data_IF_683110159617
#
_entry.id   IF_683110159617
#
_cell.length_a   1.000
_cell.length_b   1.000
_cell.length_c   1.000
_cell.angle_alpha   90.00
_cell.angle_beta   90.00
_cell.angle_gamma   90.00
#
_symmetry.space_group_name_H-M   'P 1'
#
loop_
_entity.id
_entity.type
_entity.pdbx_description
1 polymer ?
#
# COMPACT_ATOMS: atom_id res chain seq x y z
N UNK A 1 18.61 3.92 13.09
CA UNK A 1 18.68 4.81 12.43
C UNK A 1 17.32 6.04 12.42
N UNK A 2 17.55 6.84 12.93
CA UNK A 2 16.33 7.99 12.88
C UNK A 2 16.07 9.12 11.66
N UNK A 3 14.86 8.62 11.36
CA UNK A 3 14.43 9.70 10.23
C UNK A 3 13.75 11.12 10.81
N UNK A 4 14.48 12.05 10.52
CA UNK A 4 13.59 13.63 10.94
C UNK A 4 12.84 13.58 9.88
N UNK A 5 11.30 14.00 9.41
CA UNK A 5 10.71 14.26 8.32
C UNK A 5 10.11 15.51 8.77
N UNK A 6 9.96 16.53 7.93
CA UNK A 6 9.25 17.58 7.63
C UNK A 6 7.83 17.37 6.55
N UNK A 7 6.84 17.07 7.63
CA UNK A 7 5.50 16.88 6.78
C UNK A 7 4.75 17.44 5.96
N UNK A 8 3.73 16.59 4.99
CA UNK A 8 2.56 16.73 4.36
C UNK A 8 1.32 17.71 5.14
N UNK A 9 0.65 18.35 4.53
CA UNK A 9 -0.38 19.05 4.74
C UNK A 9 -1.59 18.80 4.80
N UNK A 10 -1.62 17.60 4.36
CA UNK A 10 -3.04 17.23 4.14
C UNK A 10 -3.41 15.65 4.43
N UNK A 11 -4.90 15.71 4.77
CA UNK A 11 -5.22 14.64 5.23
C UNK A 11 -6.58 14.11 4.13
N UNK A 12 -6.66 12.67 3.70
CA UNK A 12 -7.44 11.95 2.97
C UNK A 12 -8.79 11.10 3.51
N UNK A 13 -9.40 10.76 3.00
CA UNK A 13 -10.38 9.34 3.22
C UNK A 13 -11.53 9.74 4.42
N UNK A 14 -12.04 10.88 4.10
CA UNK A 14 -12.99 11.02 4.97
C UNK A 14 -14.51 10.33 3.86
N UNK A 15 -15.57 10.22 4.83
CA UNK A 15 -16.91 9.19 4.23
C UNK A 15 -17.48 10.69 4.44
N UNK A 16 -17.37 11.84 4.98
CA UNK A 16 -18.38 13.02 4.71
C UNK A 16 -17.81 14.38 4.74
N UNK A 17 -18.05 15.26 3.91
CA UNK A 17 -17.80 16.60 3.69
C UNK A 17 -18.87 17.53 4.84
N UNK A 18 -19.50 17.05 5.93
CA UNK A 18 -20.70 17.87 6.65
C UNK A 18 -18.99 18.54 7.66
N UNK A 19 -19.74 20.27 7.78
CA UNK A 19 -18.86 20.31 8.89
C UNK A 19 -18.66 20.22 9.89
N UNK A 20 -19.74 20.08 10.72
CA UNK A 20 -19.49 19.40 12.24
C UNK A 20 -18.19 17.81 12.18
N UNK A 21 -18.55 16.97 11.23
CA UNK A 21 -17.95 15.72 11.45
C UNK A 21 -16.13 16.38 10.54
N UNK A 22 -15.92 17.45 10.15
CA UNK A 22 -14.91 17.83 9.88
C UNK A 22 -14.35 18.59 10.95
N UNK A 23 -15.09 19.45 11.85
CA UNK A 23 -14.50 20.26 13.13
C UNK A 23 -13.93 18.47 14.01
N UNK A 24 -14.81 17.72 14.19
CA UNK A 24 -14.58 16.75 15.28
C UNK A 24 -13.42 15.92 14.86
N UNK A 25 -13.28 16.07 13.01
CA UNK A 25 -12.02 14.87 13.12
C UNK A 25 -11.06 15.55 13.14
N UNK A 26 -10.91 17.87 13.08
CA UNK A 26 -9.70 18.27 12.98
C UNK A 26 -9.48 18.54 14.47
N UNK A 27 -10.38 18.25 15.62
CA UNK A 27 -9.85 18.24 16.85
C UNK A 27 -9.13 16.88 17.09
N UNK A 28 -9.86 15.75 16.82
CA UNK A 28 -8.87 14.24 16.83
C UNK A 28 -7.97 14.55 16.34
N UNK A 29 -7.35 14.95 15.01
CA UNK A 29 -6.24 15.32 14.80
C UNK A 29 -5.42 16.26 15.15
N UNK A 30 -5.62 16.86 15.79
CA UNK A 30 -4.84 17.77 16.60
C UNK A 30 -4.38 17.53 18.21
N UNK A 31 -5.01 16.16 18.54
CA UNK A 31 -5.12 15.67 19.57
C UNK A 31 -3.87 14.53 19.75
N UNK A 32 -4.17 14.06 18.60
CA UNK A 32 -2.88 12.73 17.97
C UNK A 32 -1.63 13.86 17.78
N UNK A 33 -1.76 14.70 16.80
CA UNK A 33 -0.28 15.46 16.84
C UNK A 33 0.23 16.13 17.81
N UNK A 34 -0.36 15.99 18.67
CA UNK A 34 0.26 16.57 20.07
C UNK A 34 0.55 15.05 20.94
N UNK A 35 0.27 13.93 20.70
CA UNK A 35 0.92 13.04 21.41
C UNK A 35 1.74 12.69 20.97
N UNK A 36 1.76 12.38 19.27
CA UNK A 36 3.03 12.63 18.12
C UNK A 36 4.38 12.90 18.47
N UNK A 37 4.06 14.27 18.51
CA UNK A 37 5.04 15.06 19.11
C UNK A 37 5.68 15.04 20.34
N UNK A 38 5.35 14.39 21.09
CA UNK A 38 5.78 14.45 22.81
C UNK A 38 6.57 12.84 22.63
N UNK A 39 6.74 12.44 21.51
CA UNK A 39 7.55 11.14 21.16
C UNK A 39 7.16 9.77 21.74
N UNK A 40 5.53 9.24 21.93
CA UNK A 40 4.77 8.58 22.35
C UNK A 40 4.41 7.57 20.96
N UNK A 41 5.02 6.88 20.61
CA UNK A 41 5.03 6.18 19.66
C UNK A 41 4.54 4.81 19.60
N UNK A 42 3.52 4.81 20.86
CA UNK A 42 3.19 3.76 21.43
C UNK A 42 2.11 2.66 20.53
N UNK A 43 2.41 1.23 20.76
CA UNK A 43 2.26 0.36 19.60
C UNK A 43 0.33 0.69 19.23
N UNK A 44 -0.09 1.21 19.78
CA UNK A 44 -1.55 1.33 19.58
C UNK A 44 -1.75 2.88 18.40
N UNK A 45 -0.67 3.54 18.81
CA UNK A 45 -0.85 4.74 18.04
C UNK A 45 0.14 4.28 16.39
N UNK A 46 0.85 3.26 16.39
CA UNK A 46 1.41 2.83 15.50
C UNK A 46 0.28 1.82 14.51
N UNK A 47 -0.51 1.52 15.13
CA UNK A 47 -1.70 0.02 14.54
C UNK A 47 -2.35 0.74 13.99
N UNK A 48 -3.27 2.45 14.86
CA UNK A 48 -4.53 3.20 14.12
C UNK A 48 -3.38 3.95 12.89
N UNK A 49 -2.21 4.48 13.04
CA UNK A 49 -1.49 5.11 11.55
C UNK A 49 -1.68 3.71 10.82
N UNK A 50 -1.47 2.68 10.62
CA UNK A 50 -1.17 1.72 10.25
C UNK A 50 -2.65 0.82 9.52
N UNK A 51 -4.09 1.17 10.31
CA UNK A 51 -5.36 1.35 9.55
C UNK A 51 -6.15 1.94 9.34
N UNK A 52 -5.62 3.42 9.71
CA UNK A 52 -6.56 4.51 8.91
C UNK A 52 -5.96 4.85 7.23
N UNK A 53 -6.76 4.64 5.99
CA UNK A 53 -6.00 4.62 5.00
C UNK A 53 -5.24 5.90 4.44
N UNK A 54 -5.94 7.21 4.87
CA UNK A 54 -4.73 8.34 4.39
C UNK A 54 -4.90 9.72 5.37
N UNK A 55 -4.12 9.09 6.82
CA UNK A 55 -4.33 9.87 7.48
C UNK A 55 -2.62 10.32 8.07
N UNK A 56 -2.55 12.20 7.53
CA UNK A 56 -0.74 12.04 7.66
C UNK A 56 -1.14 13.32 8.47
N UNK A 57 -1.01 13.53 9.80
CA UNK A 57 -1.03 14.83 10.76
C UNK A 57 -0.02 15.82 10.50
N UNK A 58 -0.24 16.94 10.65
CA UNK A 58 0.90 17.63 10.76
C UNK A 58 1.95 18.10 12.32
N UNK A 59 2.91 17.54 12.25
CA UNK A 59 3.95 17.62 13.31
C UNK A 59 4.34 18.62 13.17
N UNK A 60 5.55 18.87 14.16
CA UNK A 60 6.60 20.06 14.51
C UNK A 60 7.03 20.02 13.31
N UNK A 61 8.70 20.79 13.21
CA UNK A 61 9.93 21.00 12.78
C UNK A 61 10.70 19.46 12.85
N UNK A 62 10.53 19.03 14.31
CA UNK A 62 11.71 18.10 14.52
C UNK A 62 10.79 16.94 15.41
N UNK A 63 10.01 15.93 14.50
CA UNK A 63 9.75 14.40 15.06
C UNK A 63 10.31 13.36 14.32
N UNK A 64 10.82 12.75 15.51
CA UNK A 64 12.07 11.26 15.07
C UNK A 64 11.09 10.48 14.91
N UNK A 65 11.24 10.01 13.64
CA UNK A 65 10.48 8.36 13.37
C UNK A 65 11.67 7.25 13.52
N UNK A 66 10.66 6.10 14.61
CA UNK A 66 11.62 4.87 14.82
C UNK A 66 11.73 3.98 13.55
N UNK A 67 12.52 3.27 14.08
CA UNK A 67 12.60 2.47 12.78
C UNK A 67 11.23 1.13 12.13
N UNK A 68 10.38 1.19 12.88
CA UNK A 68 8.96 0.42 13.57
C UNK A 68 7.80 1.32 12.48
N UNK A 69 7.99 2.71 12.18
CA UNK A 69 6.81 3.19 11.64
C UNK A 69 7.08 3.17 10.34
N UNK A 70 8.36 2.91 9.60
CA UNK A 70 8.79 2.46 8.24
C UNK A 70 7.51 1.88 7.30
N UNK A 71 7.22 0.67 7.67
CA UNK A 71 5.90 0.11 7.10
C UNK A 71 4.36 0.63 6.77
N UNK A 72 4.22 1.28 7.65
CA UNK A 72 2.66 2.44 7.70
C UNK A 72 3.60 3.63 6.92
N UNK A 73 4.35 3.91 6.65
CA UNK A 73 4.68 5.44 5.84
C UNK A 73 5.04 4.31 4.67
N UNK A 74 4.79 2.92 4.49
CA UNK A 74 5.22 3.00 2.95
C UNK A 74 3.55 2.57 2.17
N UNK A 75 2.94 2.30 3.33
CA UNK A 75 1.35 2.13 2.80
C UNK A 75 0.75 3.40 2.67
N UNK A 76 1.29 4.37 3.22
CA UNK A 76 0.73 5.92 2.52
C UNK A 76 1.64 7.36 2.02
N UNK A 77 2.42 5.86 0.50
CA UNK A 77 3.42 6.77 -0.15
C UNK A 77 2.85 7.27 -1.09
N UNK A 78 1.58 7.61 -1.18
CA UNK A 78 0.95 8.43 -2.31
C UNK A 78 1.38 9.97 -1.65
N UNK A 79 0.74 9.92 -0.15
CA UNK A 79 0.61 11.00 0.10
C UNK A 79 2.17 11.45 0.66
N UNK A 80 2.93 11.11 1.13
CA UNK A 80 4.25 11.54 0.93
C UNK A 80 4.88 12.13 -0.19
N UNK A 81 4.44 11.15 -1.43
CA UNK A 81 4.33 11.57 -2.74
C UNK A 81 4.27 13.06 -2.96
N UNK A 82 2.82 13.45 -2.69
CA UNK A 82 2.05 14.72 -3.07
C UNK A 82 2.69 15.65 -2.19
N UNK A 83 3.17 15.52 -0.94
CA UNK A 83 3.68 16.18 -0.35
C UNK A 83 5.34 16.46 -0.85
N UNK A 84 6.03 15.72 -1.04
CA UNK A 84 7.58 16.03 -1.66
C UNK A 84 6.98 16.99 -2.97
N UNK A 85 5.80 16.64 -3.74
CA UNK A 85 5.75 17.51 -4.82
C UNK A 85 5.71 19.07 -4.39
N UNK A 86 4.96 19.30 -3.18
CA UNK A 86 4.57 20.90 -3.15
C UNK A 86 5.66 21.27 -2.27
N UNK A 87 6.89 20.58 -1.27
CA UNK A 87 7.86 21.26 -0.64
C UNK A 87 9.39 20.96 -1.06
N UNK A 88 9.35 20.00 -2.30
CA UNK A 88 10.88 19.19 -2.12
C UNK A 88 11.65 18.93 -1.20
N UNK A 89 10.80 18.04 0.13
CA UNK A 89 12.10 18.35 0.67
C UNK A 89 12.97 16.67 0.80
N UNK A 90 14.55 16.90 0.76
CA UNK A 90 15.06 15.93 0.97
C UNK A 90 14.62 14.40 1.42
N UNK A 91 14.08 14.54 2.57
CA UNK A 91 13.92 13.62 3.18
C UNK A 91 12.46 12.80 2.73
N UNK A 92 11.82 13.16 2.16
CA UNK A 92 10.54 12.98 1.80
C UNK A 92 11.16 12.16 0.45
N UNK A 93 11.83 12.74 0.35
CA UNK A 93 12.43 11.78 -1.30
C UNK A 93 13.20 10.74 -1.31
N UNK A 94 13.94 10.42 -0.17
CA UNK A 94 14.31 9.26 0.81
C UNK A 94 13.66 7.60 0.64
N UNK A 95 12.35 8.63 1.50
CA UNK A 95 11.35 7.58 1.71
C UNK A 95 10.77 7.18 0.14
N UNK A 96 10.43 7.91 -0.21
CA UNK A 96 9.84 7.56 -1.86
C UNK A 96 10.72 6.88 -2.81
N UNK A 97 12.12 6.77 -2.26
CA UNK A 97 12.87 5.91 -2.99
C UNK A 97 13.29 4.68 -2.74
N UNK A 98 12.49 3.98 -1.46
CA UNK A 98 12.36 3.41 -0.73
C UNK A 98 11.14 2.44 -1.86
N UNK A 99 10.51 3.03 -2.11
CA UNK A 99 9.25 2.51 -3.06
C UNK A 99 8.77 2.39 -4.79
N UNK A 100 9.34 1.16 -5.20
CA UNK A 100 9.35 1.13 -6.41
C UNK A 100 8.58 1.74 -7.21
N UNK A 101 7.46 1.43 -7.10
CA UNK A 101 6.62 2.35 -7.77
C UNK A 101 6.38 3.85 -7.60
N UNK A 102 6.51 4.48 -6.46
CA UNK A 102 6.73 5.96 -6.30
C UNK A 102 8.22 6.35 -6.76
N UNK A 103 9.23 5.72 -6.62
CA UNK A 103 10.50 6.23 -7.68
C UNK A 103 10.10 6.40 -9.07
N UNK A 104 9.34 4.97 -9.56
CA UNK A 104 8.82 5.54 -11.26
C UNK A 104 8.04 7.14 -11.17
N UNK A 105 7.30 7.32 -10.18
CA UNK A 105 6.06 8.02 -10.19
C UNK A 105 7.07 9.66 -9.97
N UNK A 106 7.90 9.55 -9.60
CA UNK A 106 8.54 10.85 -9.24
C UNK A 106 9.42 10.68 -10.64
N UNK A 107 10.37 9.83 -11.11
CA UNK A 107 10.69 10.46 -12.15
C UNK A 107 10.21 10.89 -13.24
N UNK A 108 9.28 10.00 -13.72
CA UNK A 108 7.83 10.61 -14.58
C UNK A 108 7.52 12.55 -14.23
N UNK A 109 7.28 12.57 -13.15
CA UNK A 109 6.83 13.76 -12.59
C UNK A 109 7.87 14.82 -12.54
N UNK A 110 9.51 14.85 -12.40
CA UNK A 110 10.24 15.28 -12.41
C UNK A 110 10.99 16.02 -14.10
N UNK A 111 10.45 14.37 -14.57
CA UNK A 111 10.23 14.29 -16.52
C UNK A 111 9.73 15.60 -17.00
N UNK A 112 7.85 15.36 -16.21
CA UNK A 112 7.15 16.30 -17.16
C UNK A 112 7.18 17.84 -16.59
N UNK A 113 8.53 18.10 -15.80
CA UNK A 113 8.56 19.12 -15.11
C UNK A 113 10.17 19.84 -15.09
N UNK A 114 10.54 20.24 -16.50
CA UNK A 114 11.70 20.75 -16.83
C UNK A 114 12.73 21.42 -15.73
N UNK A 115 12.07 22.10 -14.56
CA UNK A 115 12.77 23.09 -13.77
C UNK A 115 13.09 22.28 -12.26
N UNK A 116 12.14 21.22 -12.20
CA UNK A 116 12.53 20.58 -10.94
C UNK A 116 13.50 19.87 -11.09
N UNK A 117 14.09 19.32 -10.49
CA UNK A 117 15.22 17.90 -10.26
C UNK A 117 14.77 17.31 -8.64
N UNK A 118 15.19 15.80 -8.99
CA UNK A 118 15.60 14.84 -7.57
C UNK A 118 16.93 15.50 -7.42
N UNK A 119 16.76 15.69 -5.38
CA UNK A 119 17.88 15.89 -5.33
C UNK A 119 18.88 14.61 -4.87
N UNK A 120 18.53 13.73 -5.33
CA UNK A 120 19.34 12.14 -5.42
C UNK A 120 19.39 11.80 -6.89
N UNK A 121 20.76 11.33 -7.31
CA UNK A 121 20.90 10.36 -8.34
C UNK A 121 20.02 10.20 -8.96
N UNK A 122 19.76 10.30 -10.36
CA UNK A 122 18.41 9.30 -10.95
C UNK A 122 18.64 7.91 -11.04
N UNK A 123 20.03 7.50 -11.16
CA UNK A 123 20.36 6.28 -11.10
C UNK A 123 19.79 5.45 -9.88
N UNK A 124 19.77 5.91 -7.96
CA UNK A 124 19.31 5.80 -7.27
C UNK A 124 18.03 5.21 -7.63
N UNK A 125 16.78 5.82 -8.05
CA UNK A 125 15.74 5.78 -8.09
C UNK A 125 15.42 4.46 -8.89
N UNK A 126 16.20 4.53 -10.34
CA UNK A 126 16.21 3.28 -11.27
C UNK A 126 16.78 2.16 -10.64
N UNK A 127 17.61 2.08 -9.85
CA UNK A 127 17.77 0.89 -9.00
C UNK A 127 17.13 0.54 -7.96
N UNK A 128 16.09 1.30 -7.49
CA UNK A 128 15.05 1.10 -6.46
C UNK A 128 13.55 0.23 -7.28
N UNK A 129 13.56 0.82 -8.48
CA UNK A 129 12.53 -0.04 -9.41
C UNK A 129 12.90 -1.44 -9.51
N UNK A 130 14.35 -1.78 -10.16
CA UNK A 130 14.74 -2.74 -10.30
C UNK A 130 14.01 -4.48 -9.26
N UNK A 131 14.21 -3.85 -7.77
CA UNK A 131 13.04 -4.96 -6.49
C UNK A 131 11.90 -5.23 -6.89
N UNK A 132 10.87 -4.18 -7.78
CA UNK A 132 9.75 -4.74 -8.35
C UNK A 132 10.04 -4.18 -10.38
N UNK A 133 10.45 -5.24 -11.04
CA UNK A 133 10.77 -5.03 -12.69
C UNK A 133 9.52 -4.76 -13.10
N UNK A 134 8.31 -5.07 -12.87
CA UNK A 134 6.99 -4.12 -13.29
C UNK A 134 7.23 -2.71 -13.73
N UNK A 135 7.84 -1.84 -12.78
CA UNK A 135 8.24 -0.27 -12.78
C UNK A 135 9.44 -0.12 -13.48
N UNK A 136 10.28 -0.63 -13.23
CA UNK A 136 11.51 -0.89 -14.40
C UNK A 136 10.97 -0.55 -15.72
N UNK A 137 10.58 -1.97 -16.25
CA UNK A 137 10.10 -1.94 -17.24
C UNK A 137 9.17 -0.75 -17.78
N UNK A 138 8.07 -0.81 -17.02
CA UNK A 138 7.59 0.77 -17.67
C UNK A 138 8.18 1.91 -17.58
N UNK A 139 8.99 2.08 -17.23
CA UNK A 139 10.33 2.92 -16.99
C UNK A 139 11.02 3.00 -18.28
N UNK A 140 11.41 2.01 -19.02
CA UNK A 140 12.63 1.73 -19.75
C UNK A 140 11.21 1.91 -21.02
N UNK A 141 10.35 1.27 -21.57
CA UNK A 141 9.30 1.82 -22.06
C UNK A 141 9.01 3.60 -22.29
N UNK A 142 9.03 4.51 -21.52
CA UNK A 142 9.05 6.07 -21.74
C UNK A 142 10.24 6.28 -22.03
N UNK A 143 11.70 5.82 -21.63
CA UNK A 143 12.56 6.16 -21.58
C UNK A 143 14.00 4.88 -22.13
N UNK A 144 13.92 4.88 -23.75
CA UNK A 144 14.80 3.67 -24.19
C UNK A 144 15.92 3.59 -23.92
N UNK A 145 16.14 3.20 -22.78
CA UNK A 145 18.32 2.80 -22.20
C UNK A 145 18.19 1.39 -22.31
N UNK A 146 19.43 0.93 -23.57
CA UNK A 146 19.69 -0.28 -23.85
C UNK A 146 20.59 -1.00 -22.55
N UNK A 147 21.18 -0.24 -21.69
CA UNK A 147 21.67 -0.47 -20.71
C UNK A 147 20.92 -1.04 -19.83
N UNK A 148 20.42 0.03 -19.20
CA UNK A 148 19.22 -0.08 -17.91
C UNK A 148 18.60 -1.26 -18.71
N UNK A 149 18.19 -1.86 -19.65
CA UNK A 149 17.08 -2.77 -20.02
C UNK A 149 17.91 -4.21 -20.08
N UNK A 150 19.21 -4.01 -20.11
CA UNK A 150 20.07 -5.08 -19.70
C UNK A 150 19.94 -5.39 -18.21
N UNK A 151 20.50 -4.42 -17.04
CA UNK A 151 20.43 -4.67 -16.09
C UNK A 151 18.96 -5.31 -15.63
N UNK A 152 17.43 -4.77 -15.99
CA UNK A 152 16.75 -5.63 -15.98
C UNK A 152 16.68 -6.82 -15.78
N UNK A 153 16.85 -7.01 -16.96
CA UNK A 153 16.81 -8.70 -17.25
C UNK A 153 17.79 -9.41 -16.19
N UNK A 154 19.35 -8.97 -16.35
CA UNK A 154 20.05 -9.86 -15.37
C UNK A 154 19.33 -9.63 -14.02
N UNK A 155 18.91 -8.57 -12.98
CA UNK A 155 18.07 -8.55 -11.76
C UNK A 155 16.84 -9.57 -12.07
N UNK A 156 16.09 -9.64 -13.36
CA UNK A 156 14.92 -10.60 -13.05
C UNK A 156 15.47 -12.60 -13.06
N UNK A 157 16.82 -12.39 -13.93
CA UNK A 157 17.36 -13.65 -14.06
C UNK A 157 17.99 -14.10 -12.92
N UNK A 158 18.87 -13.22 -11.84
CA UNK A 158 19.76 -13.51 -10.85
C UNK A 158 18.56 -13.52 -9.46
N UNK A 159 17.42 -12.56 -9.22
CA UNK A 159 17.02 -13.01 -8.03
C UNK A 159 15.71 -13.43 -8.42
N UNK A 160 14.98 -14.24 -9.21
CA UNK A 160 13.90 -15.28 -9.67
C UNK A 160 13.18 -16.48 -8.35
N UNK A 161 14.76 -16.24 -7.63
CA UNK A 161 14.38 -17.50 -6.63
C UNK A 161 14.38 -17.17 -5.32
N UNK A 162 14.39 -15.89 -5.26
CA UNK A 162 14.20 -15.37 -4.09
C UNK A 162 12.99 -14.17 -3.94
N UNK A 163 12.98 -13.03 -5.12
CA UNK A 163 12.05 -12.17 -5.42
C UNK A 163 11.09 -12.53 -6.48
N UNK A 164 9.18 -12.82 -5.44
CA UNK A 164 8.04 -13.03 -5.94
C UNK A 164 8.00 -12.25 -7.55
N UNK A 165 8.04 -11.09 -7.79
CA UNK A 165 7.95 -10.04 -8.82
C UNK A 165 8.96 -10.46 -10.09
N UNK A 166 10.19 -10.49 -9.99
CA UNK A 166 11.41 -11.47 -10.66
C UNK A 166 10.85 -12.63 -11.45
N UNK A 167 10.39 -13.31 -10.20
CA UNK A 167 9.94 -14.62 -10.32
C UNK A 167 8.49 -14.99 -11.20
N UNK A 168 7.41 -14.27 -11.00
CA UNK A 168 6.70 -13.83 -11.79
C UNK A 168 6.63 -13.24 -13.42
N UNK A 169 7.73 -12.19 -13.50
CA UNK A 169 8.56 -11.81 -14.61
C UNK A 169 9.41 -12.92 -15.25
N UNK A 170 10.20 -13.51 -14.66
CA UNK A 170 11.01 -14.72 -15.51
C UNK A 170 9.75 -15.30 -16.07
N UNK A 171 8.87 -15.89 -15.34
CA UNK A 171 7.80 -16.32 -15.72
C UNK A 171 7.12 -16.50 -17.02
N UNK A 172 6.39 -15.11 -16.51
CA UNK A 172 5.96 -14.20 -17.95
C UNK A 172 7.04 -14.22 -19.15
N UNK A 173 8.37 -13.88 -19.20
CA UNK A 173 8.51 -14.15 -19.78
C UNK A 173 9.13 -15.77 -21.02
N UNK A 174 8.97 -17.08 -20.45
CA UNK A 174 9.55 -17.86 -20.74
C UNK A 174 8.05 -18.89 -21.50
N UNK A 175 7.05 -18.34 -20.17
CA UNK A 175 5.69 -19.16 -21.01
C UNK A 175 5.23 -19.06 -21.72
N UNK A 176 5.48 -17.91 -22.99
CA UNK A 176 4.84 -17.95 -24.40
C UNK A 176 5.36 -18.96 -25.22
N UNK A 177 6.37 -19.64 -24.36
CA UNK A 177 7.23 -20.50 -25.71
C UNK A 177 7.01 -21.84 -24.98
N UNK A 178 6.25 -22.21 -24.13
CA UNK A 178 6.18 -23.73 -23.46
C UNK A 178 4.36 -24.38 -24.29
N UNK A 179 4.72 -24.81 -23.92
CA UNK A 179 2.84 -25.74 -23.85
C UNK A 179 2.16 -25.54 -22.40
N UNK A 180 0.95 -25.74 -22.53
CA UNK A 180 0.36 -24.55 -21.53
C UNK A 180 0.02 -25.18 -20.57
N UNK A 181 0.23 -26.85 -20.56
CA UNK A 181 0.51 -27.64 -19.43
C UNK A 181 2.18 -27.48 -18.63
N UNK A 182 3.17 -27.23 -19.42
CA UNK A 182 4.41 -26.93 -18.98
C UNK A 182 4.33 -25.54 -18.18
N UNK A 183 4.08 -24.53 -19.00
CA UNK A 183 3.72 -23.40 -18.40
C UNK A 183 2.84 -23.36 -17.18
N UNK A 184 2.25 -24.22 -16.85
CA UNK A 184 1.17 -24.54 -15.54
C UNK A 184 1.99 -25.27 -14.20
N UNK A 185 3.11 -26.12 -14.70
CA UNK A 185 3.90 -26.70 -13.90
C UNK A 185 4.84 -26.14 -13.74
N UNK A 186 5.03 -25.35 -14.46
CA UNK A 186 6.41 -24.16 -13.60
C UNK A 186 5.65 -22.87 -12.57
N UNK A 187 4.54 -22.18 -13.41
CA UNK A 187 3.87 -21.57 -11.87
C UNK A 187 3.31 -21.99 -10.93
N UNK A 188 3.00 -23.51 -10.85
CA UNK A 188 2.69 -24.54 -9.38
C UNK A 188 3.97 -24.52 -9.11
N UNK A 189 5.27 -24.41 -9.47
CA UNK A 189 6.76 -24.69 -9.26
C UNK A 189 6.79 -23.30 -8.10
N UNK A 190 6.05 -22.21 -8.80
CA UNK A 190 6.98 -21.13 -8.55
C UNK A 190 5.62 -20.40 -6.89
N UNK A 191 4.52 -21.07 -6.94
CA UNK A 191 3.74 -20.60 -6.05
C UNK A 191 3.88 -20.53 -4.81
N UNK A 192 4.80 -21.06 -4.35
CA UNK A 192 5.32 -20.83 -2.74
C UNK A 192 6.06 -19.72 -2.47
N UNK A 193 6.75 -19.03 -3.47
CA UNK A 193 7.48 -17.74 -3.37
C UNK A 193 6.00 -16.92 -4.01
N UNK A 194 5.45 -17.04 -5.02
CA UNK A 194 4.73 -16.04 -5.50
C UNK A 194 3.12 -16.11 -4.15
N UNK A 195 3.10 -16.68 -3.35
CA UNK A 195 2.25 -16.92 -2.55
C UNK A 195 2.27 -15.51 -1.41
N UNK A 196 4.08 -14.84 -1.10
CA UNK A 196 4.34 -13.81 -0.31
C UNK A 196 4.01 -12.70 -0.84
N UNK A 197 3.45 -12.35 -1.77
CA UNK A 197 3.31 -11.15 -2.71
C UNK A 197 1.80 -11.31 -3.22
N UNK A 198 0.72 -10.51 -2.42
CA UNK A 198 -0.48 -10.51 -2.74
C UNK A 198 -0.84 -9.65 -3.32
N UNK A 199 -0.11 -8.89 -3.91
CA UNK A 199 -0.51 -8.34 -5.36
C UNK A 199 0.15 -8.91 -6.46
N UNK A 200 0.32 -9.67 -6.71
CA UNK A 200 0.79 -11.10 -7.99
C UNK A 200 -0.12 -11.54 -7.57
N UNK A 201 -0.40 -12.35 -6.45
CA UNK A 201 -1.63 -13.26 -6.17
C UNK A 201 -3.07 -12.74 -6.67
N UNK A 202 -3.41 -11.42 -6.68
CA UNK A 202 -4.32 -10.62 -7.03
C UNK A 202 -4.74 -10.79 -8.31
N UNK A 203 -3.06 -10.56 -9.35
CA UNK A 203 -3.36 -10.78 -11.02
C UNK A 203 -3.19 -11.99 -11.40
N UNK A 204 -2.70 -12.89 -10.73
CA UNK A 204 -2.84 -14.55 -11.23
C UNK A 204 -3.79 -15.16 -11.89
N UNK A 205 -5.06 -14.81 -11.43
CA UNK A 205 -6.24 -14.96 -12.31
C UNK A 205 -6.31 -14.55 -13.73
N UNK A 206 -5.85 -13.62 -13.96
CA UNK A 206 -6.17 -12.90 -15.07
C UNK A 206 -5.13 -13.79 -16.15
N UNK A 207 -4.29 -14.33 -15.71
CA UNK A 207 -3.58 -14.82 -17.02
C UNK A 207 -3.83 -16.66 -16.70
N UNK A 208 -4.24 -17.00 -15.82
CA UNK A 208 -4.81 -18.53 -15.45
C UNK A 208 -5.49 -18.82 -14.68
N UNK A 209 -6.92 -18.79 -15.42
CA UNK A 209 -7.77 -18.50 -14.71
C UNK A 209 -8.27 -20.17 -13.86
N UNK A 210 -7.66 -21.02 -14.35
CA UNK A 210 -7.79 -22.51 -13.77
C UNK A 210 -6.87 -22.68 -12.37
N UNK A 211 -6.37 -21.58 -12.03
CA UNK A 211 -5.32 -21.70 -10.64
C UNK A 211 -6.45 -21.30 -9.32
N UNK A 212 -6.29 -22.32 -8.64
CA UNK A 212 -7.16 -22.35 -7.65
C UNK A 212 -7.38 -20.93 -6.50
N UNK A 213 -8.16 -20.33 -6.83
CA UNK A 213 -8.44 -18.34 -6.04
C UNK A 213 -8.30 -18.89 -4.61
N UNK A 214 -8.76 -20.00 -3.90
CA UNK A 214 -9.08 -20.21 -2.34
C UNK A 214 -7.30 -20.24 -2.29
N UNK A 215 -6.48 -20.53 -3.34
CA UNK A 215 -4.92 -20.88 -2.74
C UNK A 215 -4.17 -19.19 -2.64
N UNK A 216 -4.93 -18.67 -3.87
CA UNK A 216 -4.59 -16.82 -4.17
C UNK A 216 -4.84 -16.34 -2.84
N UNK A 217 -6.21 -16.63 -2.83
CA UNK A 217 -6.98 -16.10 -1.43
C UNK A 217 -5.88 -15.72 -0.24
N UNK A 218 -5.80 -16.69 0.44
CA UNK A 218 -4.81 -16.91 0.93
C UNK A 218 -3.36 -15.65 1.40
N UNK A 219 -3.16 -15.67 0.35
CA UNK A 219 -1.91 -14.38 0.98
C UNK A 219 -2.18 -13.11 1.52
N UNK A 220 -3.99 -12.94 0.73
CA UNK A 220 -4.27 -11.51 1.68
C UNK A 220 -5.13 -11.46 2.79
N UNK A 221 -4.84 -12.62 3.89
CA UNK A 221 -5.01 -12.78 5.43
C UNK A 221 -4.41 -11.62 6.33
N UNK A 222 -3.32 -11.45 5.63
CA UNK A 222 -2.36 -10.39 6.13
C UNK A 222 -2.26 -9.08 5.68
N UNK A 223 -3.31 -8.46 5.03
CA UNK A 223 -3.06 -7.08 4.34
C UNK A 223 -4.31 -6.87 3.94
N UNK A 224 -4.70 -6.51 4.64
CA UNK A 224 -6.55 -5.66 4.64
C UNK A 224 -6.90 -5.10 3.21
N UNK A 225 -5.86 -4.82 2.93
CA UNK A 225 -5.93 -3.54 1.98
C UNK A 225 -6.21 -4.62 0.50
N UNK A 226 -5.98 -5.84 0.45
CA UNK A 226 -5.82 -6.71 -0.64
C UNK A 226 -6.96 -8.18 -0.43
N UNK A 227 -7.33 -7.96 0.93
CA UNK A 227 -8.28 -8.48 0.98
C UNK A 227 -9.67 -7.55 0.68
N UNK A 228 -10.02 -6.33 0.76
CA UNK A 228 -11.06 -5.46 0.36
C UNK A 228 -10.64 -6.09 -1.57
N UNK A 229 -9.78 -5.56 -1.83
CA UNK A 229 -9.41 -5.40 -3.22
C UNK A 229 -9.91 -6.79 -3.90
N UNK A 230 -9.90 -7.76 -3.24
CA UNK A 230 -10.23 -9.01 -3.51
C UNK A 230 -12.22 -8.79 -3.98
N UNK A 231 -12.39 -8.30 -2.36
CA UNK A 231 -13.86 -8.24 -2.44
C UNK A 231 -14.09 -8.09 -3.40
N UNK A 232 -13.87 -6.48 -3.61
CA UNK A 232 -14.23 -5.21 -5.06
C UNK A 232 -14.50 -6.14 -6.02
N UNK A 233 -13.17 -7.10 -6.46
CA UNK A 233 -12.88 -7.29 -7.87
C UNK A 233 -13.75 -8.90 -8.06
N UNK A 234 -14.03 -10.03 -7.00
CA UNK A 234 -14.66 -11.42 -6.73
C UNK A 234 -15.93 -10.88 -5.81
N UNK A 235 -17.26 -10.09 -6.10
CA UNK A 235 -18.47 -10.22 -5.16
C UNK A 235 -18.33 -11.55 -4.41
N UNK A 236 -19.33 -11.37 -3.51
CA UNK A 236 -19.31 -12.82 -3.06
C UNK A 236 -18.44 -14.10 -2.60
N UNK A 237 -17.49 -13.52 -3.23
CA UNK A 237 -16.74 -15.07 -2.97
C UNK A 237 -15.76 -14.32 -1.46
N UNK A 238 -15.57 -15.91 -1.02
CA UNK A 238 -15.23 -15.86 0.64
C UNK A 238 -15.80 -14.21 1.29
N UNK A 239 -16.80 -13.72 1.17
CA UNK A 239 -17.48 -12.77 2.08
C UNK A 239 -17.26 -13.50 3.73
N UNK A 240 -17.34 -14.24 4.10
CA UNK A 240 -17.86 -14.28 5.28
C UNK A 240 -15.86 -14.41 5.95
N UNK A 241 -15.56 -14.97 5.16
CA UNK A 241 -13.88 -14.98 5.80
C UNK A 241 -13.49 -13.12 5.66
N UNK A 242 -13.63 -12.86 4.26
CA UNK A 242 -13.24 -11.09 4.36
C UNK A 242 -13.69 -10.87 5.35
N UNK A 243 -14.99 -10.89 6.18
CA UNK A 243 -15.73 -9.83 6.88
C UNK A 243 -15.09 -10.33 8.47
N UNK A 244 -15.02 -11.69 8.71
CA UNK A 244 -14.30 -11.56 9.61
C UNK A 244 -12.39 -11.43 9.65
N UNK A 245 -12.02 -11.63 8.80
CA UNK A 245 -10.60 -10.89 8.89
C UNK A 245 -10.31 -9.40 8.76
N UNK A 246 -11.04 -8.88 8.01
CA UNK A 246 -11.73 -7.36 8.29
C UNK A 246 -11.67 -6.78 9.78
N UNK A 247 -12.92 -7.66 10.32
CA UNK A 247 -13.09 -7.23 11.88
C UNK A 247 -12.21 -7.31 12.46
N UNK A 248 -10.79 -7.91 12.33
CA UNK A 248 -8.94 -7.35 13.06
C UNK A 248 -8.33 -5.94 12.61
N UNK A 249 -9.00 -5.26 11.36
CA UNK A 249 -8.65 -4.23 11.22
C UNK A 249 -9.93 -3.17 10.57
N UNK A 250 -10.12 -2.80 12.05
CA UNK A 250 -11.63 -1.78 11.96
C UNK A 250 -12.02 -0.96 10.81
N UNK A 251 -10.40 0.08 10.11
CA UNK A 251 -10.51 0.95 9.39
C UNK A 251 -10.77 0.60 8.09
N UNK A 252 -10.27 -0.48 7.34
CA UNK A 252 -10.79 -1.28 6.38
C UNK A 252 -11.84 -1.99 6.13
N UNK A 253 -12.48 -2.84 7.54
CA UNK A 253 -13.86 -2.93 7.73
C UNK A 253 -14.89 -1.92 7.12
N UNK A 254 -14.59 -0.31 7.83
CA UNK A 254 -15.49 0.24 7.56
C UNK A 254 -15.28 0.86 5.90
N UNK A 255 -14.11 0.41 5.03
CA UNK A 255 -13.96 0.95 3.57
C UNK A 255 -14.74 -0.40 2.85
N UNK A 256 -14.70 -1.40 3.25
CA UNK A 256 -15.39 -2.46 2.71
C UNK A 256 -17.16 -2.88 3.31
N UNK A 257 -17.58 -2.10 4.25
CA UNK A 257 -18.72 -1.74 4.57
C UNK A 257 -19.51 -0.68 3.49
N UNK A 258 -18.86 0.40 3.30
CA UNK A 258 -18.75 1.47 2.61
C UNK A 258 -18.89 1.31 0.93
N UNK A 259 -17.88 0.35 0.41
CA UNK A 259 -17.41 0.31 -1.16
C UNK A 259 -18.39 -1.23 -1.52
N UNK A 260 -18.69 -1.65 -0.57
CA UNK A 260 -19.77 -3.32 -0.86
C UNK A 260 -21.21 -3.01 -0.27
N UNK A 261 -21.63 -2.45 0.62
CA UNK A 261 -23.12 -2.27 1.62
C UNK A 261 -23.21 -3.97 1.94
N UNK A 262 -22.67 -4.65 2.47
CA UNK A 262 -22.88 -5.95 2.62
C UNK A 262 -24.19 -5.80 3.29
N UNK A 263 -25.21 -6.95 3.33
CA UNK A 263 -26.47 -6.83 3.96
C UNK A 263 -26.06 -6.46 5.69
N UNK A 264 -25.35 -7.56 6.18
CA UNK A 264 -25.45 -7.19 7.84
C UNK A 264 -24.45 -5.79 7.59
N UNK A 265 -24.48 -4.78 7.35
CA UNK A 265 -23.62 -3.84 7.45
C UNK A 265 -23.43 -3.13 8.98
N UNK A 266 -24.66 -2.74 9.43
CA UNK A 266 -24.58 -2.48 10.59
C UNK A 266 -24.33 -3.40 11.68
N UNK A 267 -24.35 -4.73 11.39
CA UNK A 267 -24.08 -5.55 12.76
C UNK A 267 -22.48 -5.79 12.43
N UNK A 268 -21.40 -5.50 11.18
CA UNK A 268 -20.53 -5.73 11.67
C UNK A 268 -19.66 -4.60 11.87
N UNK A 269 -20.51 -3.20 11.72
CA UNK A 269 -19.86 -2.07 11.94
C UNK A 269 -20.03 -1.97 13.93
N UNK A 270 -20.90 -2.22 13.86
CA UNK A 270 -21.33 -2.58 15.77
C UNK A 270 -20.28 -3.59 16.27
N UNK A 271 -20.14 -4.33 15.64
CA UNK A 271 -19.07 -5.68 16.18
C UNK A 271 -17.66 -5.34 16.23
N UNK A 272 -17.24 -4.53 14.96
CA UNK A 272 -15.74 -3.59 14.97
C UNK A 272 -15.43 -2.39 15.93
N UNK A 273 -16.44 -2.05 16.33
CA UNK A 273 -16.63 -1.18 17.16
C UNK A 273 -16.51 -1.78 18.57
N UNK A 274 -17.18 -2.69 18.77
CA UNK A 274 -16.71 -3.31 20.54
C UNK A 274 -15.62 -4.19 20.27
N UNK A 275 -14.96 -4.77 19.08
CA UNK A 275 -13.57 -5.18 19.23
C UNK A 275 -12.50 -4.08 19.13
N UNK A 276 -12.90 -3.22 18.87
CA UNK A 276 -11.80 -1.99 19.09
C UNK A 276 -10.99 -1.69 19.98
N UNK A 277 -10.22 -2.34 20.84
CA UNK A 277 -9.29 -1.94 22.27
C UNK A 277 -8.45 -0.38 22.10
N UNK A 278 -8.18 -0.24 20.59
CA UNK A 278 -7.26 0.86 20.18
C UNK A 278 -8.52 2.19 20.85
N UNK A 279 -7.57 2.64 21.38
CA UNK A 279 -8.09 4.14 22.39
C UNK A 279 -8.07 5.39 20.78
N UNK A 280 -7.36 5.02 20.22
CA UNK A 280 -7.02 6.44 19.08
C UNK A 280 -7.97 6.19 17.82
N UNK A 281 -7.98 4.58 17.94
CA UNK A 281 -9.20 4.03 16.51
C UNK A 281 -10.42 4.45 16.40
N UNK A 282 -11.12 4.03 18.31
CA UNK A 282 -12.25 4.11 18.12
C UNK A 282 -13.34 5.31 18.16
N UNK A 283 -12.92 6.84 18.34
CA UNK A 283 -13.18 8.16 18.09
C UNK A 283 -13.57 8.42 16.45
N UNK A 284 -12.80 7.58 15.69
CA UNK A 284 -12.62 7.85 14.31
C UNK A 284 -13.85 6.59 13.73
N UNK A 285 -13.55 5.31 14.42
CA UNK A 285 -14.58 4.09 13.88
C UNK A 285 -16.06 4.38 14.72
N UNK A 286 -16.46 5.62 15.44
CA UNK A 286 -17.91 6.29 15.89
C UNK A 286 -18.37 7.47 14.91
N UNK A 287 -17.56 8.49 14.60
CA UNK A 287 -17.79 9.12 13.05
C UNK A 287 -17.98 7.81 12.32
N UNK A 288 -17.58 7.32 12.06
CA UNK A 288 -17.85 6.17 10.70
C UNK A 288 -19.00 5.47 11.06
N UNK A 289 -19.26 4.80 12.26
CA UNK A 289 -20.48 4.02 12.92
C UNK A 289 -21.68 5.08 13.10
N UNK A 290 -22.08 6.28 13.48
CA UNK A 290 -23.24 6.76 13.81
C UNK A 290 -24.30 7.61 12.66
N UNK A 291 -23.14 6.83 11.21
CA UNK A 291 -24.30 7.62 10.51
C UNK A 291 -25.29 6.34 9.52
N UNK A 292 -26.23 6.28 10.18
CA UNK A 292 -27.47 5.45 9.35
C UNK A 292 -27.40 6.15 8.46
N UNK A 293 -27.41 5.14 7.03
CA UNK A 293 -27.68 5.23 5.79
C UNK A 293 -27.68 7.05 5.01
#
# INVERSE_FOLDING_TARGET
>A
MCCLLKQPQTIFGLPSREAAVLSELDGYLSQMAAALQQCSWDADILEMLDLLPQIFLRLGDSVELGQDSLPVLYRHMYVVFQAYQIQNNPQLEELIQLSPEYSFHLLNWVRAKPKRRTLRPLENFKNAMLLDPHWAIHWQRLQADPVYQTRILEFVHQSREVNPRSAWMWHRIQAPRLAHSAALEDLSRLMPLLLTDPSLCFSIPDFYPECDRKLLFRSAFRHPEYLLAWACRFPGEFDSIVQRELLRSPAWLVEYVHQRKPANAPELLTEARERCGNQWLRPWLELCCDRKG
#
